data_IF_831407902858
#
_entry.id   IF_831407902858
#
_cell.length_a   1.000
_cell.length_b   1.000
_cell.length_c   1.000
_cell.angle_alpha   90.00
_cell.angle_beta   90.00
_cell.angle_gamma   90.00
#
_symmetry.space_group_name_H-M   'P 1'
#
loop_
_entity.id
_entity.type
_entity.pdbx_description
1 polymer ?
#
# COMPACT_ATOMS: atom_id res chain seq x y z
N UNK A 1 1.47 -14.34 10.53
CA UNK A 1 1.31 -12.90 10.37
C UNK A 1 0.18 -12.82 9.34
N UNK A 2 -1.00 -11.79 10.18
CA UNK A 2 -1.97 -11.04 9.46
C UNK A 2 -1.67 -10.28 7.93
N UNK A 3 -2.47 -10.55 7.25
CA UNK A 3 -2.47 -9.81 5.91
C UNK A 3 -3.43 -8.80 5.63
N UNK A 4 -3.33 -7.24 5.65
CA UNK A 4 -4.47 -6.66 5.47
C UNK A 4 -4.46 -5.87 4.21
N UNK A 5 -5.81 -5.72 3.30
CA UNK A 5 -6.18 -5.30 2.32
C UNK A 5 -6.87 -3.67 2.42
N UNK A 6 -6.06 -2.81 2.39
CA UNK A 6 -6.83 -1.31 1.76
C UNK A 6 -7.33 -0.93 1.17
N UNK A 7 -9.07 -1.29 0.97
CA UNK A 7 -9.65 -1.03 -0.75
C UNK A 7 -10.97 -0.27 0.15
N UNK A 8 -10.89 0.34 1.22
CA UNK A 8 -11.78 2.06 1.74
C UNK A 8 -11.71 3.16 0.71
N UNK A 9 -10.92 3.32 -0.07
CA UNK A 9 -10.76 4.53 -0.62
C UNK A 9 -11.43 4.86 -1.68
N UNK A 10 -12.50 5.97 -1.42
CA UNK A 10 -13.17 6.91 -2.30
C UNK A 10 -12.96 6.65 -4.07
N UNK A 11 -11.27 6.99 -4.63
CA UNK A 11 -11.38 6.79 -5.48
C UNK A 11 -11.37 8.04 -6.41
N UNK A 12 -11.63 9.03 -5.68
CA UNK A 12 -11.78 10.46 -6.11
C UNK A 12 -11.30 10.84 -7.69
N UNK A 13 -9.87 10.49 -7.98
CA UNK A 13 -9.26 10.61 -9.06
C UNK A 13 -9.75 9.49 -10.08
N UNK A 14 -10.02 8.57 -9.53
CA UNK A 14 -10.25 7.21 -10.85
C UNK A 14 -11.86 8.15 -11.10
N UNK A 15 -12.94 8.71 -10.42
CA UNK A 15 -13.81 9.24 -10.97
C UNK A 15 -14.72 8.00 -11.90
N UNK A 16 -14.89 6.99 -10.58
CA UNK A 16 -15.68 5.49 -11.37
C UNK A 16 -15.68 5.15 -12.90
N UNK A 17 -14.36 5.28 -13.16
CA UNK A 17 -13.93 5.00 -14.83
C UNK A 17 -14.47 3.76 -14.77
N UNK A 18 -14.96 3.05 -16.24
CA UNK A 18 -15.87 1.88 -15.84
C UNK A 18 -17.00 1.42 -15.59
N UNK A 19 -17.36 2.39 -14.74
CA UNK A 19 -18.64 2.07 -13.37
C UNK A 19 -18.49 1.39 -12.31
N UNK A 20 -17.23 1.32 -12.11
CA UNK A 20 -16.39 0.54 -10.97
C UNK A 20 -15.40 1.18 -10.34
N UNK A 21 -15.34 0.96 -8.97
CA UNK A 21 -14.20 1.37 -7.71
C UNK A 21 -13.15 0.44 -8.59
N UNK A 22 -11.86 1.53 -8.54
CA UNK A 22 -10.48 1.12 -8.65
C UNK A 22 -9.95 -0.66 -8.03
N UNK A 23 -10.42 -0.53 -7.46
CA UNK A 23 -10.43 -2.42 -6.52
C UNK A 23 -10.81 -3.32 -7.59
N UNK A 24 -11.99 -3.15 -8.20
CA UNK A 24 -12.51 -3.98 -9.03
C UNK A 24 -12.42 -4.51 -10.36
N UNK A 25 -11.33 -3.58 -10.68
CA UNK A 25 -10.86 -3.30 -11.77
C UNK A 25 -10.42 -4.75 -12.22
N UNK A 26 -10.59 -4.69 -13.75
CA UNK A 26 -10.21 -6.40 -14.49
C UNK A 26 -8.69 -6.40 -14.97
N UNK A 27 -7.78 -7.55 -14.77
CA UNK A 27 -6.97 -7.40 -15.46
C UNK A 27 -6.79 -9.44 -15.90
N UNK A 28 -6.90 -9.76 -16.55
CA UNK A 28 -7.00 -11.06 -16.81
C UNK A 28 -8.15 -12.15 -16.85
N UNK A 29 -9.62 -11.04 -16.55
CA UNK A 29 -10.94 -11.50 -16.18
C UNK A 29 -10.70 -11.60 -14.84
N UNK A 30 -10.16 -11.37 -13.93
CA UNK A 30 -9.69 -10.90 -12.29
C UNK A 30 -9.98 -9.73 -11.83
N UNK A 31 -10.41 -9.74 -10.94
CA UNK A 31 -10.46 -8.34 -10.40
C UNK A 31 -8.83 -8.13 -9.65
N UNK A 32 -8.56 -6.37 -8.89
CA UNK A 32 -7.44 -6.73 -8.25
C UNK A 32 -7.80 -6.98 -7.13
N UNK A 33 -9.01 -7.16 -6.88
CA UNK A 33 -9.03 -7.69 -4.67
C UNK A 33 -8.73 -8.50 -5.03
N UNK A 34 -9.80 -9.73 -6.21
CA UNK A 34 -9.48 -10.85 -6.35
C UNK A 34 -7.99 -11.66 -6.21
N UNK A 35 -7.53 -11.32 -7.58
CA UNK A 35 -6.25 -11.70 -7.67
C UNK A 35 -5.13 -11.55 -6.54
N UNK A 36 -4.99 -10.42 -5.97
CA UNK A 36 -4.26 -10.19 -4.80
C UNK A 36 -4.83 -11.10 -3.93
N UNK A 37 -5.94 -11.46 -3.38
CA UNK A 37 -6.35 -12.71 -2.43
C UNK A 37 -5.97 -13.91 -2.67
N UNK A 38 -5.95 -14.11 -3.77
CA UNK A 38 -5.72 -15.55 -4.40
C UNK A 38 -4.16 -15.48 -4.46
N UNK A 39 -2.95 -14.75 -4.96
CA UNK A 39 -2.17 -14.55 -4.62
C UNK A 39 -1.40 -14.82 -3.44
N UNK A 40 -2.08 -14.14 -2.41
CA UNK A 40 -1.42 -14.29 -1.15
C UNK A 40 -1.59 -15.45 -0.32
N UNK A 41 -2.50 -16.20 -0.74
CA UNK A 41 -3.32 -17.82 -0.34
C UNK A 41 -2.22 -18.23 -0.84
N UNK A 42 -2.22 -18.57 -2.04
CA UNK A 42 -1.29 -19.38 -2.57
C UNK A 42 0.39 -19.60 -2.27
N UNK A 43 0.57 -18.18 -1.71
CA UNK A 43 1.58 -18.20 -0.82
C UNK A 43 1.70 -18.59 0.14
N UNK A 44 0.71 -18.67 1.15
CA UNK A 44 0.72 -19.57 2.47
C UNK A 44 -0.20 -18.61 3.16
N UNK A 45 -0.25 -17.18 3.07
CA UNK A 45 -1.10 -16.51 3.72
C UNK A 45 -2.33 -16.84 3.88
N UNK A 46 -3.09 -17.14 5.04
CA UNK A 46 -4.49 -18.03 5.74
C UNK A 46 -5.68 -16.89 6.09
N UNK A 47 -4.60 -16.07 6.66
CA UNK A 47 -5.04 -14.47 7.95
C UNK A 47 -5.21 -13.26 6.65
N UNK A 48 -6.08 -13.27 5.80
CA UNK A 48 -6.64 -11.85 4.91
C UNK A 48 -7.54 -11.66 5.44
N UNK A 49 -7.23 -10.29 5.82
CA UNK A 49 -8.76 -9.34 5.82
C UNK A 49 -8.38 -7.91 5.20
N UNK A 50 -9.76 -7.76 4.08
CA UNK A 50 -10.02 -6.60 3.74
C UNK A 50 -10.70 -5.37 4.44
N UNK A 51 -9.67 -4.11 4.60
CA UNK A 51 -10.47 -3.26 5.26
C UNK A 51 -11.08 -2.27 4.12
N UNK A 52 -12.47 -2.37 3.91
CA UNK A 52 -13.21 -2.03 2.86
C UNK A 52 -14.74 -2.74 2.66
N UNK A 53 -15.38 -2.54 1.85
CA UNK A 53 -16.81 -3.17 1.40
C UNK A 53 -16.66 -4.41 0.75
N UNK A 54 -15.72 -4.90 0.39
CA UNK A 54 -15.08 -6.20 -0.74
C UNK A 54 -15.14 -7.34 -0.31
N UNK A 55 -15.64 -8.51 -0.62
CA UNK A 55 -15.74 -9.81 0.14
C UNK A 55 -14.95 -10.35 -1.21
N UNK A 56 -14.60 -11.78 -0.71
CA UNK A 56 -13.79 -12.97 -1.04
C UNK A 56 -13.60 -13.74 -0.61
N UNK A 57 -13.83 -14.64 -1.32
CA UNK A 57 -13.37 -16.34 -0.86
C UNK A 57 -12.47 -17.11 0.03
N UNK A 58 -11.24 -15.99 0.18
CA UNK A 58 -10.08 -16.34 0.95
C UNK A 58 -9.57 -15.27 2.26
N UNK A 59 -10.89 -14.42 2.25
CA UNK A 59 -10.50 -12.78 3.18
C UNK A 59 -11.39 -13.07 3.81
N UNK A 60 -11.57 -12.25 5.45
CA UNK A 60 -12.58 -11.72 5.74
C UNK A 60 -12.86 -10.27 5.55
N UNK A 61 -13.51 -9.49 5.72
CA UNK A 61 -13.79 -8.14 5.77
C UNK A 61 -13.79 -7.23 7.08
N UNK A 62 -13.44 -6.26 7.27
CA UNK A 62 -13.21 -5.14 8.60
C UNK A 62 -13.83 -4.13 8.14
N UNK A 63 -14.01 -2.80 9.29
CA UNK A 63 -14.40 -1.57 8.77
C UNK A 63 -13.50 -0.69 9.82
N UNK A 64 -12.97 0.51 9.47
CA UNK A 64 -12.65 1.34 10.64
C UNK A 64 -13.01 2.71 10.02
N UNK A 65 -13.20 3.68 11.17
CA UNK A 65 -14.29 4.43 11.63
C UNK A 65 -12.78 5.84 11.43
N UNK A 66 -11.52 5.58 10.69
CA UNK A 66 -10.56 6.94 10.40
C UNK A 66 -10.67 7.20 9.45
N UNK A 67 -10.78 8.30 8.81
CA UNK A 67 -11.57 9.26 8.24
C UNK A 67 -9.72 9.31 7.35
N UNK A 68 -8.41 9.54 7.73
CA UNK A 68 -7.55 9.46 7.35
C UNK A 68 -6.43 8.14 7.74
N UNK A 69 -5.65 8.39 6.73
CA UNK A 69 -4.72 6.57 6.27
C UNK A 69 -4.07 7.29 7.59
N UNK A 70 -3.50 7.77 8.28
CA UNK A 70 -2.59 7.82 9.08
C UNK A 70 -2.99 7.91 10.84
N UNK A 71 -4.09 7.85 10.66
CA UNK A 71 -5.06 7.32 11.85
C UNK A 71 -5.47 5.99 11.70
N UNK A 72 -5.72 5.66 10.31
CA UNK A 72 -6.31 3.86 9.91
C UNK A 72 -4.95 3.27 10.32
N UNK A 73 -4.31 3.50 10.08
CA UNK A 73 -2.86 3.13 10.28
C UNK A 73 -2.04 2.65 11.83
N UNK A 74 -2.80 4.06 12.54
CA UNK A 74 -2.75 3.51 13.93
C UNK A 74 -3.42 2.95 14.42
N UNK A 75 -5.31 3.20 14.18
CA UNK A 75 -6.02 2.00 14.78
C UNK A 75 -5.95 0.53 14.21
N UNK A 76 -5.68 0.61 12.90
CA UNK A 76 -5.20 -1.21 12.74
C UNK A 76 -4.10 -1.62 13.86
N UNK A 77 -3.09 -0.70 14.19
CA UNK A 77 -1.98 -1.80 14.93
C UNK A 77 -2.40 -1.77 16.37
N UNK A 78 -3.17 -0.93 16.77
CA UNK A 78 -3.66 -0.61 17.92
C UNK A 78 -5.56 -1.94 18.26
N UNK A 79 -5.82 -2.27 17.37
CA UNK A 79 -6.90 -3.04 17.28
C UNK A 79 -6.10 -4.71 17.08
N UNK A 80 -5.67 -5.27 15.83
CA UNK A 80 -5.28 -6.04 15.95
C UNK A 80 -3.96 -6.83 17.11
N UNK A 81 -2.70 -5.79 17.06
CA UNK A 81 -1.89 -6.00 18.50
C UNK A 81 -1.04 -7.32 18.05
N UNK A 82 -0.89 -7.77 16.84
CA UNK A 82 -0.26 -8.52 16.70
C UNK A 82 0.86 -8.62 14.85
N UNK A 83 1.76 -8.89 14.41
CA UNK A 83 2.54 -8.35 12.93
C UNK A 83 1.72 -8.28 11.96
N UNK A 84 1.80 -7.57 11.03
CA UNK A 84 0.99 -7.59 9.47
C UNK A 84 1.66 -7.34 8.45
N UNK A 85 1.16 -7.75 7.53
CA UNK A 85 1.58 -7.31 6.13
C UNK A 85 0.06 -6.23 5.59
N UNK A 86 0.33 -5.31 5.60
CA UNK A 86 -0.54 -4.14 4.66
C UNK A 86 -0.17 -3.52 3.33
N UNK A 87 -1.29 -3.85 2.61
CA UNK A 87 -1.39 -3.69 1.09
C UNK A 87 -2.17 -2.78 0.41
N UNK A 88 -2.01 -1.67 -0.77
CA UNK A 88 -2.81 -0.63 -0.99
C UNK A 88 -3.75 -1.98 -1.78
N UNK A 89 -4.98 -1.84 -1.98
CA UNK A 89 -6.25 -2.33 -2.65
C UNK A 89 -6.52 -1.82 -3.72
N UNK A 90 -5.79 -1.24 -4.36
CA UNK A 90 -6.37 -0.40 -6.14
C UNK A 90 -4.62 -0.73 -6.45
N UNK A 91 -3.79 -1.60 -5.87
CA UNK A 91 -2.48 -1.95 -6.83
C UNK A 91 -2.42 -3.19 -7.26
N UNK A 92 -1.76 -3.06 -8.83
CA UNK A 92 -1.51 -4.43 -9.72
C UNK A 92 -0.15 -4.91 -8.76
N UNK A 93 0.20 -6.03 -8.45
CA UNK A 93 0.89 -6.94 -7.83
C UNK A 93 1.47 -7.57 -8.81
N UNK A 94 2.55 -8.03 -8.71
CA UNK A 94 3.49 -9.49 -9.35
C UNK A 94 3.13 -10.32 -8.58
N UNK A 95 3.53 -11.24 -8.47
CA UNK A 95 3.72 -12.84 -8.41
C UNK A 95 4.90 -12.54 -7.20
N UNK A 96 5.88 -11.86 -7.93
CA UNK A 96 7.07 -12.04 -6.84
C UNK A 96 7.44 -11.31 -5.85
N UNK A 97 6.68 -9.75 -5.91
CA UNK A 97 6.62 -8.89 -4.67
C UNK A 97 5.65 -9.38 -3.75
N UNK A 98 4.71 -10.42 -3.97
CA UNK A 98 3.52 -11.08 -3.27
C UNK A 98 4.22 -12.02 -2.60
N UNK A 99 5.17 -12.84 -3.36
CA UNK A 99 6.07 -13.59 -2.58
C UNK A 99 6.81 -13.20 -1.62
N UNK A 100 7.66 -12.29 -2.11
CA UNK A 100 8.92 -11.42 -1.73
C UNK A 100 8.42 -10.76 -0.23
N UNK A 101 7.15 -10.13 -0.04
CA UNK A 101 6.52 -9.73 1.18
C UNK A 101 6.04 -10.44 2.23
N UNK A 102 5.68 -11.60 1.85
CA UNK A 102 5.20 -12.56 2.60
C UNK A 102 6.73 -13.36 3.47
N UNK A 103 7.77 -13.96 2.29
CA UNK A 103 9.06 -14.78 2.97
C UNK A 103 10.34 -13.61 3.47
N UNK A 104 10.63 -12.11 3.28
CA UNK A 104 11.79 -11.45 3.50
C UNK A 104 11.16 -11.27 5.28
N UNK A 105 12.44 -11.42 6.11
CA UNK A 105 12.28 -11.07 7.40
C UNK A 105 12.50 -9.55 7.37
N UNK A 106 11.65 -8.37 8.03
CA UNK A 106 11.77 -7.67 8.65
C UNK A 106 12.32 -7.63 10.47
N UNK A 107 13.87 -7.32 10.00
CA UNK A 107 14.67 -7.37 11.03
C UNK A 107 14.91 -5.97 12.28
N UNK A 108 14.83 -4.97 10.97
CA UNK A 108 14.23 -3.52 12.06
C UNK A 108 12.87 -3.61 12.42
N UNK A 109 12.36 -4.63 12.55
CA UNK A 109 10.73 -4.46 12.85
C UNK A 109 9.68 -3.56 11.82
N UNK A 110 10.06 -3.29 10.51
CA UNK A 110 9.34 -2.83 9.48
C UNK A 110 10.39 -2.96 8.50
N UNK A 111 9.48 -2.70 7.06
CA UNK A 111 9.59 -2.70 6.08
C UNK A 111 8.68 -1.86 5.27
N UNK A 112 9.36 -1.09 4.63
CA UNK A 112 8.10 -0.89 3.16
C UNK A 112 8.56 -0.84 1.70
N UNK A 113 7.83 -2.24 0.63
CA UNK A 113 7.99 -1.98 -0.49
C UNK A 113 7.69 -0.88 -1.16
N UNK A 114 8.39 -0.11 -1.81
CA UNK A 114 8.44 1.28 -3.05
C UNK A 114 9.53 1.03 -4.25
N UNK A 115 8.66 1.93 -5.60
CA UNK A 115 9.62 1.69 -6.40
C UNK A 115 9.83 3.60 -6.36
N UNK A 116 11.16 3.99 -6.11
CA UNK A 116 11.46 4.99 -6.04
C UNK A 116 11.41 6.23 -7.52
N UNK A 117 11.33 5.10 -8.64
CA UNK A 117 11.70 5.94 -9.90
C UNK A 117 9.78 5.67 -10.69
N UNK A 118 9.88 6.79 -11.81
CA UNK A 118 8.47 6.62 -12.48
C UNK A 118 8.37 5.12 -13.32
N UNK A 119 6.90 4.47 -12.84
CA UNK A 119 6.95 3.11 -13.35
C UNK A 119 6.58 3.50 -15.08
N UNK A 120 7.38 2.85 -15.91
CA UNK A 120 7.46 2.82 -17.56
C UNK A 120 5.74 2.63 -18.10
N UNK A 121 4.93 1.67 -17.69
CA UNK A 121 3.71 1.70 -18.20
C UNK A 121 3.23 2.30 -17.95
N UNK A 122 2.86 2.79 -17.00
CA UNK A 122 1.66 4.12 -16.35
C UNK A 122 2.40 5.12 -16.74
N UNK A 123 3.16 5.39 -17.19
CA UNK A 123 4.08 6.49 -17.16
C UNK A 123 4.06 7.66 -16.07
N UNK A 124 3.69 7.21 -14.85
CA UNK A 124 3.54 8.44 -13.82
C UNK A 124 5.98 8.96 -13.56
N UNK A 125 5.28 10.11 -13.50
CA UNK A 125 6.44 10.71 -13.13
C UNK A 125 7.13 10.81 -12.10
N UNK A 126 6.35 9.86 -10.88
CA UNK A 126 6.60 9.95 -9.49
C UNK A 126 7.22 8.03 -9.26
N UNK A 127 7.80 7.99 -8.46
CA UNK A 127 7.79 6.53 -7.13
C UNK A 127 6.66 6.34 -6.31
N UNK A 128 5.86 5.00 -6.19
CA UNK A 128 5.24 4.88 -5.32
C UNK A 128 5.35 3.67 -4.38
N UNK A 129 5.08 3.90 -3.47
CA UNK A 129 5.20 2.78 -1.98
C UNK A 129 3.50 2.35 -2.26
N UNK A 130 4.07 0.72 -2.08
CA UNK A 130 3.33 -0.24 -2.34
C UNK A 130 3.04 -1.33 -0.87
N UNK A 131 3.37 -1.54 0.03
CA UNK A 131 3.71 -2.88 0.69
C UNK A 131 4.04 -2.38 2.02
N UNK A 132 3.24 -2.34 3.28
CA UNK A 132 4.32 -2.04 4.58
C UNK A 132 3.99 -3.32 5.71
N UNK A 133 5.36 -4.06 5.71
CA UNK A 133 5.71 -4.88 7.04
C UNK A 133 5.76 -4.79 8.61
N UNK A 134 5.10 -4.69 9.23
CA UNK A 134 5.34 -4.11 10.70
C UNK A 134 5.49 -5.51 11.33
N UNK A 135 6.55 -5.51 11.94
CA UNK A 135 6.73 -6.73 13.41
C UNK A 135 7.24 -6.03 14.94
N UNK A 136 7.73 -5.26 14.59
CA UNK A 136 7.71 -3.93 16.34
C UNK A 136 6.40 -3.03 16.10
N UNK A 137 5.43 -3.67 16.49
CA UNK A 137 4.24 -3.04 17.05
C UNK A 137 4.41 -1.35 17.97
N UNK A 138 5.14 -2.14 18.78
CA UNK A 138 4.97 -0.91 19.97
C UNK A 138 5.50 0.36 19.58
N UNK A 139 6.98 -0.04 18.54
CA UNK A 139 7.97 1.07 18.00
C UNK A 139 6.77 1.74 16.78
N UNK A 140 5.89 1.13 16.15
CA UNK A 140 5.20 1.22 14.82
C UNK A 140 3.54 2.52 15.33
N UNK A 141 3.14 1.91 16.64
CA UNK A 141 2.25 2.83 16.98
C UNK A 141 2.50 3.71 17.60
N UNK A 142 4.30 3.87 18.74
CA UNK A 142 4.49 4.87 19.05
C UNK A 142 5.16 5.98 18.26
N UNK A 143 5.60 5.64 16.87
CA UNK A 143 6.13 6.71 16.02
C UNK A 143 4.58 7.29 15.18
N UNK A 144 3.54 6.43 14.75
CA UNK A 144 2.28 7.37 14.39
C UNK A 144 1.73 8.14 15.32
N UNK A 145 1.06 7.63 16.93
CA UNK A 145 1.13 8.64 17.94
C UNK A 145 1.64 9.80 17.98
N UNK A 146 2.87 9.78 18.07
CA UNK A 146 3.59 11.15 17.92
C UNK A 146 3.59 11.58 16.66
N UNK A 147 3.37 11.20 15.06
CA UNK A 147 3.30 11.85 13.74
C UNK A 147 1.69 12.45 13.95
N UNK A 148 0.30 11.53 14.31
CA UNK A 148 -0.58 12.41 14.49
C UNK A 148 -0.37 13.63 15.49
N UNK A 149 0.07 13.40 17.08
CA UNK A 149 0.13 14.48 17.64
C UNK A 149 0.75 15.76 17.25
N UNK A 150 1.94 15.44 16.22
CA UNK A 150 2.03 16.81 15.58
C UNK A 150 1.75 17.24 14.49
N UNK A 151 1.02 16.83 13.63
CA UNK A 151 -0.31 16.89 12.81
C UNK A 151 -1.08 17.55 13.00
N UNK A 152 -1.84 17.52 14.67
CA UNK A 152 -2.69 17.98 15.10
C UNK A 152 -2.61 18.83 15.64
N UNK A 153 -1.10 18.70 15.85
CA UNK A 153 -0.68 20.19 16.62
C UNK A 153 0.04 21.31 15.50
N UNK A 154 -0.65 20.98 14.10
CA UNK A 154 -0.15 22.35 12.95
C UNK A 154 1.21 21.93 12.09
N UNK A 155 2.10 20.55 12.48
CA UNK A 155 2.95 20.62 11.87
C UNK A 155 2.46 20.02 10.21
N UNK A 156 3.49 20.78 9.31
CA UNK A 156 2.77 20.66 8.05
C UNK A 156 3.43 19.25 7.43
N UNK A 157 2.39 18.59 6.34
CA UNK A 157 2.53 17.60 5.89
C UNK A 157 2.08 17.51 4.21
N UNK A 158 2.84 17.02 3.70
CA UNK A 158 2.57 16.89 2.11
C UNK A 158 1.46 16.03 1.83
N UNK A 159 2.25 14.70 1.46
CA UNK A 159 1.43 13.94 0.97
C UNK A 159 1.69 12.42 2.58
N UNK A 160 1.05 11.12 1.74
CA UNK A 160 1.25 9.28 2.73
C UNK A 160 3.01 9.26 2.63
N UNK A 161 3.61 9.82 2.09
CA UNK A 161 5.04 9.90 2.08
C UNK A 161 5.60 10.56 2.90
N UNK A 162 4.71 11.57 3.52
CA UNK A 162 4.90 12.30 5.16
C UNK A 162 4.95 11.15 6.54
N UNK A 163 4.17 10.12 6.29
CA UNK A 163 4.03 9.55 7.22
C UNK A 163 5.61 8.35 7.20
N UNK A 164 6.17 7.85 6.01
CA UNK A 164 7.12 6.89 5.89
C UNK A 164 8.16 7.81 6.05
N UNK A 165 8.30 9.18 5.50
CA UNK A 165 9.89 9.97 5.86
C UNK A 165 9.64 10.21 7.35
N UNK A 166 8.49 10.30 8.19
CA UNK A 166 8.51 10.58 9.64
C UNK A 166 9.12 9.05 10.49
N UNK A 167 8.95 8.21 10.01
CA UNK A 167 8.73 6.78 10.44
C UNK A 167 10.15 6.31 10.71
N UNK A 168 11.11 6.84 9.17
CA UNK A 168 12.47 6.93 9.50
C UNK A 168 13.29 8.39 9.38
N UNK A 169 12.36 8.73 10.41
CA UNK A 169 13.36 9.95 10.97
C UNK A 169 13.98 10.71 10.10
N UNK A 170 13.41 10.93 8.79
CA UNK A 170 13.88 12.27 7.84
C UNK A 170 13.66 14.02 8.30
N UNK A 171 15.07 14.12 7.76
CA UNK A 171 15.03 15.58 8.25
C UNK A 171 13.74 16.45 7.59
N UNK A 172 13.41 16.40 6.53
CA UNK A 172 12.63 16.91 5.65
C UNK A 172 11.68 15.90 5.00
N UNK A 173 10.22 15.92 6.27
CA UNK A 173 8.90 15.26 5.79
C UNK A 173 8.00 15.75 4.89
N UNK A 174 7.88 17.14 4.58
CA UNK A 174 7.50 17.59 4.03
C UNK A 174 7.27 18.07 2.08
N UNK A 175 8.73 17.32 1.78
CA UNK A 175 9.08 17.41 0.44
C UNK A 175 8.18 16.19 -0.39
N UNK A 176 7.61 16.59 -1.24
CA UNK A 176 7.31 15.72 -2.75
C UNK A 176 7.80 15.10 -3.64
N UNK A 177 9.05 15.05 -3.64
CA UNK A 177 10.24 14.86 -4.26
C UNK A 177 10.32 13.05 -3.93
N UNK A 178 10.48 12.64 -4.38
CA UNK A 178 10.53 10.91 -4.78
C UNK A 178 11.73 10.51 -5.43
N UNK A 179 12.88 10.27 -4.45
CA UNK A 179 14.01 10.03 -5.27
C UNK A 179 14.92 9.14 -4.61
N UNK A 180 15.14 8.27 -5.13
CA UNK A 180 16.49 7.07 -4.79
C UNK A 180 16.83 7.81 -3.67
N UNK A 181 17.62 8.99 -3.41
CA UNK A 181 18.52 9.21 -2.44
C UNK A 181 17.97 9.24 -0.94
N UNK A 182 16.22 9.66 -1.18
CA UNK A 182 15.33 9.28 0.05
C UNK A 182 15.28 7.97 0.51
N UNK A 183 15.75 6.89 0.04
CA UNK A 183 15.52 5.63 0.43
C UNK A 183 16.35 5.87 1.80
N UNK A 184 15.36 4.54 2.90
CA UNK A 184 15.69 4.39 4.16
C UNK A 184 16.19 3.53 3.94
N UNK A 185 16.83 2.10 5.20
CA UNK A 185 17.30 0.96 5.29
C UNK A 185 15.89 0.17 5.55
N UNK A 186 15.22 0.71 5.47
CA UNK A 186 13.42 0.22 6.04
C UNK A 186 13.14 0.08 4.53
N UNK A 187 13.48 0.44 3.53
CA UNK A 187 12.95 0.82 2.11
C UNK A 187 13.10 -0.54 1.30
N UNK A 188 12.51 -1.47 0.74
CA UNK A 188 12.79 -2.47 -0.29
C UNK A 188 12.64 -1.92 -1.59
N UNK A 189 13.64 -1.86 -2.33
CA UNK A 189 13.50 -1.20 -3.70
C UNK A 189 13.39 -2.22 -4.62
N UNK A 190 11.38 -1.98 -5.82
CA UNK A 190 11.30 -2.76 -6.40
C UNK A 190 10.77 -1.88 -7.65
N UNK A 191 11.26 -2.61 -8.57
CA UNK A 191 10.73 -2.36 -10.06
C UNK A 191 10.46 -3.52 -10.76
N UNK A 192 9.31 -3.67 -10.75
CA UNK A 192 8.64 -4.34 -11.99
C UNK A 192 7.45 -4.04 -12.42
N UNK A 193 6.39 -4.82 -12.98
CA UNK A 193 5.08 -4.50 -13.40
C UNK A 193 3.67 -4.30 -11.51
N UNK A 194 4.84 -4.06 -10.50
CA UNK A 194 3.57 -3.41 -10.08
C UNK A 194 3.56 -2.03 -9.72
N UNK A 195 2.13 -1.66 -9.69
CA UNK A 195 1.77 -0.20 -9.77
C UNK A 195 0.50 0.10 -9.45
N UNK A 196 -0.31 1.26 -8.66
CA UNK A 196 -1.26 1.73 -8.83
C UNK A 196 -2.00 2.14 -9.96
N UNK A 197 -3.49 2.46 -9.93
CA UNK A 197 -3.82 3.39 -11.00
C UNK A 197 -4.88 3.80 -10.43
N UNK A 198 -4.23 5.37 -10.58
CA UNK A 198 -4.38 6.90 -9.58
C UNK A 198 -5.29 7.11 -10.95
N UNK A 199 -5.50 7.46 -11.88
CA UNK A 199 -6.02 7.65 -13.04
C UNK A 199 -6.20 6.89 -14.42
N UNK A 200 -7.53 7.16 -14.87
CA UNK A 200 -8.05 6.20 -15.79
C UNK A 200 -6.83 6.81 -16.81
N UNK A 201 -5.81 7.17 -17.61
CA UNK A 201 -4.93 6.64 -18.66
C UNK A 201 -3.79 6.15 -17.62
N UNK A 202 -3.51 5.68 -16.38
CA UNK A 202 -2.84 4.58 -15.86
C UNK A 202 -2.76 3.18 -16.14
N UNK A 203 -4.46 3.14 -16.02
CA UNK A 203 -5.33 1.84 -16.08
C UNK A 203 -4.73 1.19 -17.70
N UNK A 204 -5.33 2.46 -18.50
CA UNK A 204 -5.28 1.98 -20.16
C UNK A 204 -3.63 1.96 -20.57
N UNK A 205 -3.11 2.72 -20.39
CA UNK A 205 -1.52 2.59 -20.53
C UNK A 205 -0.86 0.88 -19.89
N UNK A 206 -1.39 0.46 -18.93
CA UNK A 206 -0.87 -0.72 -18.25
C UNK A 206 -1.41 -2.33 -19.71
N UNK A 207 -3.16 -1.91 -19.57
CA UNK A 207 -3.86 -2.76 -20.41
C UNK A 207 -3.09 -2.93 -21.87
N UNK A 208 -3.13 -1.28 -22.69
CA UNK A 208 -2.13 -1.81 -23.71
C UNK A 208 -1.03 -2.10 -24.41
N UNK A 209 -0.15 -2.22 -22.69
CA UNK A 209 1.08 -2.97 -22.59
C UNK A 209 1.03 -4.17 -22.23
N UNK A 210 -0.08 -4.82 -21.67
CA UNK A 210 0.45 -6.47 -20.93
C UNK A 210 -0.69 -6.91 -22.87
N UNK A 211 -1.35 -6.43 -23.63
CA UNK A 211 -1.78 -6.74 -25.17
C UNK A 211 -0.58 -6.72 -25.79
N UNK A 212 0.66 -6.49 -25.98
CA UNK A 212 1.86 -6.19 -26.29
C UNK A 212 2.97 -7.09 -25.55
N UNK A 213 2.73 -8.05 -24.70
CA UNK A 213 2.98 -9.05 -24.62
C UNK A 213 2.67 -10.61 -25.15
#
# INVERSE_FOLDING_TARGET
MKILILADGEGKRWNNYQGVPKQLLRIDGETLIDRMCRQLHENGADDIVIIGPYKNQYATNDKFSADMKRKLFQEIAERYREPFIMLNGDCFYTDEIIKDCIEREATDGWLHWCCPHPNFYTGKPWGEGYIHKVTDLDWWISKLTEYNRRVDGGMQVGNDWSINRFLYDAKDITKHSRNIHDLSKYDVYWHDETDDFDFKEDYDRFMDWTKRR
#
